data_IF_161433582011
#
_entry.id   IF_161433582011
#
_cell.length_a   1.000
_cell.length_b   1.000
_cell.length_c   1.000
_cell.angle_alpha   90.00
_cell.angle_beta   90.00
_cell.angle_gamma   90.00
#
_symmetry.space_group_name_H-M   'P 1'
#
loop_
_entity.id
_entity.type
_entity.pdbx_description
1 polymer ?
#
# COMPACT_ATOMS: atom_id res chain seq x y z
N UNK A 1 1.30 -16.78 15.80
CA UNK A 1 2.03 -17.63 15.47
C UNK A 1 3.27 -16.75 15.18
N UNK A 2 4.41 -17.24 16.19
CA UNK A 2 5.66 -15.66 15.82
C UNK A 2 6.33 -16.52 14.42
N UNK A 3 6.33 -16.02 13.09
CA UNK A 3 7.03 -16.62 12.45
C UNK A 3 8.43 -16.15 12.20
N UNK A 4 9.65 -16.83 12.64
CA UNK A 4 10.61 -16.67 12.43
C UNK A 4 10.75 -15.36 11.28
N UNK A 5 11.74 -14.42 11.66
CA UNK A 5 12.34 -13.42 10.52
C UNK A 5 13.27 -13.81 9.31
N UNK A 6 12.57 -13.36 8.16
CA UNK A 6 13.09 -14.22 6.93
C UNK A 6 14.66 -13.14 6.55
N UNK A 7 15.40 -13.90 6.31
CA UNK A 7 16.62 -13.40 5.83
C UNK A 7 16.98 -12.06 5.95
N UNK A 8 16.20 -11.27 4.52
CA UNK A 8 15.62 -10.03 4.63
C UNK A 8 15.69 -9.03 5.74
N UNK A 9 14.47 -9.59 6.74
CA UNK A 9 14.19 -8.88 8.02
C UNK A 9 15.10 -9.11 9.45
N UNK A 10 16.34 -9.93 9.03
CA UNK A 10 17.87 -10.20 10.02
C UNK A 10 18.56 -9.21 9.50
N UNK A 11 18.84 -8.88 8.05
CA UNK A 11 19.44 -7.94 7.57
C UNK A 11 19.08 -6.70 7.93
N UNK A 12 17.30 -6.54 7.84
CA UNK A 12 16.47 -4.86 8.27
C UNK A 12 17.46 -4.49 9.61
N UNK A 13 16.84 -5.47 10.40
CA UNK A 13 17.57 -5.28 12.07
C UNK A 13 19.03 -4.71 12.42
N UNK A 14 19.60 -5.58 11.45
CA UNK A 14 21.22 -5.11 11.68
C UNK A 14 21.45 -3.85 11.26
N UNK A 15 21.13 -3.52 9.90
CA UNK A 15 21.54 -1.92 9.47
C UNK A 15 21.01 -1.35 10.59
N UNK A 16 19.89 -1.03 11.45
CA UNK A 16 18.65 -0.33 12.14
C UNK A 16 20.26 0.17 13.27
N UNK A 17 20.48 -1.23 14.08
CA UNK A 17 21.51 -1.40 14.41
C UNK A 17 22.50 -1.01 15.06
N UNK A 18 23.24 -0.83 13.13
CA UNK A 18 24.33 0.23 12.76
C UNK A 18 24.00 1.31 12.88
N UNK A 19 23.11 1.65 12.78
CA UNK A 19 22.59 3.22 12.52
C UNK A 19 23.08 4.45 14.03
N UNK A 20 23.64 5.30 14.12
CA UNK A 20 23.79 6.15 14.99
C UNK A 20 22.59 6.67 15.67
N UNK A 21 22.39 6.54 17.11
CA UNK A 21 21.01 6.71 17.69
C UNK A 21 20.46 7.69 17.41
N UNK A 22 20.88 9.23 17.21
CA UNK A 22 21.12 11.05 16.66
C UNK A 22 20.08 10.79 15.43
N UNK A 23 20.24 9.63 14.41
CA UNK A 23 19.54 9.42 13.07
C UNK A 23 18.44 8.42 12.95
N UNK A 24 18.41 7.66 14.54
CA UNK A 24 16.92 7.22 14.70
C UNK A 24 15.51 7.53 14.34
N UNK A 25 15.55 8.46 14.93
CA UNK A 25 14.00 9.51 14.57
C UNK A 25 13.88 9.40 13.26
N UNK A 26 14.88 9.87 12.10
CA UNK A 26 14.69 10.29 10.79
C UNK A 26 14.33 8.72 10.28
N UNK A 27 15.40 7.70 10.73
CA UNK A 27 14.86 6.21 10.22
C UNK A 27 13.44 5.86 10.43
N UNK A 28 13.25 6.34 11.51
CA UNK A 28 11.90 5.80 12.03
C UNK A 28 10.87 6.46 11.12
N UNK A 29 11.01 7.93 10.86
CA UNK A 29 9.92 8.60 10.08
C UNK A 29 9.64 7.67 8.64
N UNK A 30 11.12 7.33 7.88
CA UNK A 30 11.08 7.02 6.68
C UNK A 30 10.36 5.29 7.13
N UNK A 31 10.52 4.63 7.89
CA UNK A 31 10.53 3.73 7.92
C UNK A 31 8.38 3.53 8.28
N UNK A 32 8.05 4.52 8.63
CA UNK A 32 6.40 4.73 8.76
C UNK A 32 5.64 5.20 7.45
N UNK A 33 6.77 5.67 6.70
CA UNK A 33 6.45 6.89 5.39
C UNK A 33 6.54 5.56 4.37
N UNK A 34 7.18 4.50 4.81
CA UNK A 34 7.19 3.30 3.88
C UNK A 34 6.05 2.18 3.51
N UNK A 35 5.55 1.97 5.28
CA UNK A 35 4.67 1.23 5.78
C UNK A 35 3.09 1.82 5.43
N UNK A 36 2.69 3.61 5.45
CA UNK A 36 1.94 4.07 5.10
C UNK A 36 1.66 4.07 3.46
N UNK A 37 2.85 4.17 2.51
CA UNK A 37 2.30 4.02 0.90
C UNK A 37 2.44 2.61 1.17
N UNK A 38 2.97 1.65 1.45
CA UNK A 38 2.34 -0.14 0.99
C UNK A 38 0.94 -0.16 1.32
N UNK A 39 0.49 0.61 2.62
CA UNK A 39 -0.87 1.19 2.64
C UNK A 39 -1.41 1.75 2.66
N UNK A 40 -1.31 2.34 0.73
CA UNK A 40 -2.03 2.95 0.02
C UNK A 40 -3.58 2.24 -0.64
N UNK A 41 -4.36 3.41 -0.16
CA UNK A 41 -5.64 3.22 0.21
C UNK A 41 -5.93 1.76 0.11
N UNK A 42 -6.45 0.74 1.34
CA UNK A 42 -6.93 -0.84 1.40
C UNK A 42 -8.24 -0.39 0.77
N UNK A 43 -8.10 -1.95 -0.60
CA UNK A 43 -9.21 -1.87 -1.33
C UNK A 43 -10.54 -1.67 -0.58
N UNK A 44 -10.76 -1.95 0.74
CA UNK A 44 -11.79 -1.13 1.09
C UNK A 44 -12.25 -0.04 1.31
N UNK A 45 -11.11 0.93 1.14
CA UNK A 45 -11.97 2.38 0.67
C UNK A 45 -11.41 2.51 -0.33
N UNK A 46 -11.22 1.86 -1.85
CA UNK A 46 -11.59 1.83 -2.76
C UNK A 46 -13.30 1.56 -3.20
N UNK A 47 -13.72 0.30 -2.37
CA UNK A 47 -14.85 -0.76 -2.87
C UNK A 47 -15.94 0.36 -1.86
N UNK A 48 -15.56 0.64 -0.46
CA UNK A 48 -16.73 1.58 0.21
C UNK A 48 -16.73 3.08 -0.70
N UNK A 49 -16.33 3.57 -1.52
CA UNK A 49 -16.37 4.57 -2.51
C UNK A 49 -16.89 4.02 -3.81
N UNK A 50 -16.45 2.86 -4.51
CA UNK A 50 -17.45 2.10 -5.58
C UNK A 50 -19.02 2.08 -5.17
N UNK A 51 -19.11 1.55 -4.00
CA UNK A 51 -20.43 1.10 -3.89
C UNK A 51 -21.50 2.70 -3.30
N UNK A 52 -20.95 3.35 -2.87
CA UNK A 52 -21.63 4.58 -3.27
C UNK A 52 -21.88 5.46 -4.64
N UNK A 53 -21.01 5.15 -5.54
CA UNK A 53 -20.90 5.79 -6.64
C UNK A 53 -22.18 4.85 -7.27
N UNK A 54 -21.86 3.33 -6.91
CA UNK A 54 -22.97 2.48 -7.49
C UNK A 54 -24.14 2.52 -7.37
N UNK A 55 -24.35 3.43 -5.93
CA UNK A 55 -26.11 3.56 -5.09
C UNK A 55 -26.46 5.10 -5.76
N UNK A 56 -25.27 5.75 -6.11
CA UNK A 56 -25.79 7.34 -6.58
C UNK A 56 -25.76 7.30 -8.04
N UNK A 57 -25.83 5.96 -8.99
CA UNK A 57 -25.82 5.90 -10.43
C UNK A 57 -25.15 6.40 -11.04
N UNK A 58 -23.65 6.46 -10.49
CA UNK A 58 -22.30 7.09 -10.68
C UNK A 58 -21.68 6.26 -11.65
N UNK A 59 -22.38 5.66 -12.25
CA UNK A 59 -21.84 3.95 -13.21
C UNK A 59 -21.27 4.59 -14.61
N UNK A 60 -20.79 3.43 -15.49
CA UNK A 60 -20.89 3.74 -16.65
C UNK A 60 -21.13 2.45 -17.33
N UNK A 61 -22.23 2.06 -18.31
CA UNK A 61 -23.00 1.37 -18.59
C UNK A 61 -21.74 0.20 -19.20
N UNK A 62 -22.22 -1.57 -18.57
CA UNK A 62 -21.12 -2.49 -19.42
C UNK A 62 -20.62 -2.18 -21.35
N UNK A 63 -21.43 -1.51 -22.02
CA UNK A 63 -20.97 -1.93 -23.35
C UNK A 63 -20.39 -0.53 -23.31
N UNK A 64 -19.68 0.47 -22.64
CA UNK A 64 -18.67 1.20 -22.66
C UNK A 64 -17.37 0.48 -22.02
N UNK A 65 -17.28 -0.58 -21.02
CA UNK A 65 -15.94 -1.00 -20.37
C UNK A 65 -14.99 -1.25 -21.33
N UNK A 66 -15.06 -1.50 -22.47
CA UNK A 66 -14.16 -1.53 -23.66
C UNK A 66 -13.76 -0.70 -24.50
N UNK A 67 -14.36 0.31 -24.28
CA UNK A 67 -14.30 1.44 -25.10
C UNK A 67 -12.73 2.06 -25.17
N UNK A 68 -12.11 2.42 -26.29
CA UNK A 68 -10.80 2.90 -26.71
C UNK A 68 -9.80 1.53 -25.98
N UNK A 69 -9.87 0.22 -25.74
CA UNK A 69 -9.24 -0.51 -25.50
C UNK A 69 -9.19 -1.43 -26.88
N UNK A 70 -8.12 -1.44 -28.20
CA UNK A 70 -8.34 -2.30 -28.83
C UNK A 70 -7.28 -3.41 -28.61
N UNK A 71 -8.28 -4.69 -27.82
CA UNK A 71 -7.68 -5.81 -27.65
C UNK A 71 -7.39 -6.50 -29.07
N UNK A 72 -5.26 -6.12 -29.25
CA UNK A 72 -5.06 -7.02 -30.51
C UNK A 72 -4.57 -8.51 -30.27
#
# INVERSE_FOLDING_TARGET
MRTAPSACAKELLHEIKATPEEYLPALLEIVRGFRHGILLKPAEESVRQGIKEALAGETLPVSELWAGIDAR
#
